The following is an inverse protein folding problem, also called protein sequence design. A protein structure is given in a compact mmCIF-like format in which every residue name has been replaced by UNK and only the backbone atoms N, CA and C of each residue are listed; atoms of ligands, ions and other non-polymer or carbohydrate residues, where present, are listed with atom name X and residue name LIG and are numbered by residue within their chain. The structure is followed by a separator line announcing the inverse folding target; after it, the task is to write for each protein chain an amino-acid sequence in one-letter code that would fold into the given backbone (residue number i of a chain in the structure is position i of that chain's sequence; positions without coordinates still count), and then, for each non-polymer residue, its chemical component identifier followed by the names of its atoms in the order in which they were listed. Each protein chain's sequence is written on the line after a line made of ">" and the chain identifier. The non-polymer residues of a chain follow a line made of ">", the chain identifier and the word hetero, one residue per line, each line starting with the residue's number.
data_IF_652419626190
#
_entry.id   IF_652419626190
#
_cell.length_a   1.000
_cell.length_b   1.000
_cell.length_c   1.000
_cell.angle_alpha   90.00
_cell.angle_beta   90.00
_cell.angle_gamma   90.00
#
_symmetry.space_group_name_H-M   'P 1'
#
loop_
_entity.id
_entity.type
_entity.pdbx_description
1 polymer ?
#
# COMPACT_ATOMS: atom_id res chain seq x y z
N UNK A 1 -2.61 -9.00 4.35
CA UNK A 1 -4.48 -9.38 3.85
C UNK A 1 -4.37 -10.59 3.05
N UNK A 2 -4.20 -9.47 1.52
CA UNK A 2 -4.99 -9.92 0.03
C UNK A 2 -4.15 -11.46 -0.21
N UNK A 3 -2.98 -11.37 0.14
CA UNK A 3 -2.14 -12.62 -0.09
C UNK A 3 -2.52 -14.24 1.04
N UNK A 4 -2.39 -13.53 2.13
CA UNK A 4 -3.00 -14.37 3.12
C UNK A 4 -4.52 -15.28 2.69
N UNK A 5 -5.29 -13.94 2.54
CA UNK A 5 -6.77 -14.89 2.04
C UNK A 5 -6.63 -15.35 0.82
N UNK A 6 -5.67 -14.98 -0.22
CA UNK A 6 -5.96 -15.76 -1.33
C UNK A 6 -5.23 -17.32 -1.26
N UNK A 7 -4.28 -17.74 -0.50
CA UNK A 7 -3.78 -18.88 0.06
C UNK A 7 -4.99 -19.73 0.49
N UNK A 8 -5.68 -19.23 1.90
CA UNK A 8 -6.53 -19.75 2.38
C UNK A 8 -7.98 -20.30 1.31
N UNK A 9 -7.63 -19.02 0.75
CA UNK A 9 -9.34 -19.34 -0.31
C UNK A 9 -9.05 -20.61 -1.70
N UNK A 10 -7.55 -20.77 -1.72
CA UNK A 10 -7.29 -21.54 -2.84
C UNK A 10 -6.91 -23.66 -1.75
N UNK A 11 -6.21 -23.21 -0.58
CA UNK A 11 -6.28 -24.30 0.32
C UNK A 11 -8.53 -24.49 0.37
N UNK A 12 -9.42 -24.18 0.65
CA UNK A 12 -10.39 -24.31 1.16
C UNK A 12 -11.24 -24.93 -0.33
N UNK A 13 -10.96 -24.15 -1.11
CA UNK A 13 -11.01 -24.98 -3.19
C UNK A 13 -10.45 -26.28 -3.02
N UNK A 14 -9.28 -26.27 -2.87
CA UNK A 14 -8.57 -27.77 -2.93
C UNK A 14 -9.22 -28.94 -2.05
N UNK A 15 -9.55 -28.36 -0.91
CA UNK A 15 -9.71 -29.39 0.56
C UNK A 15 -11.58 -29.48 0.07
N UNK A 16 -12.22 -28.84 -0.66
CA UNK A 16 -13.72 -28.90 -0.82
C UNK A 16 -13.52 -29.79 -2.19
N UNK A 17 -13.24 -29.50 -2.91
CA UNK A 17 -13.33 -29.49 -4.26
C UNK A 17 -12.65 -30.87 -4.95
N UNK A 18 -11.63 -30.82 -3.98
CA UNK A 18 -10.61 -32.11 -4.83
C UNK A 18 -9.96 -31.41 -5.89
N UNK A 19 -9.86 -30.42 -6.38
CA UNK A 19 -9.16 -29.39 -7.36
C UNK A 19 -7.75 -29.17 -8.02
N UNK A 20 -7.22 -29.22 -8.82
CA UNK A 20 -5.55 -29.10 -8.17
C UNK A 20 -5.79 -27.33 -8.41
N UNK A 21 -4.33 -26.85 -8.05
CA UNK A 21 -3.96 -25.39 -7.81
C UNK A 21 -4.37 -24.44 -9.75
N UNK A 22 -3.62 -25.50 -10.29
CA UNK A 22 -4.16 -25.11 -11.53
C UNK A 22 -5.29 -24.39 -12.55
N UNK A 23 -6.49 -25.51 -11.77
CA UNK A 23 -7.94 -25.41 -12.36
C UNK A 23 -8.34 -24.32 -11.12
N UNK A 24 -7.83 -23.83 -10.52
CA UNK A 24 -8.41 -22.30 -9.24
C UNK A 24 -7.95 -20.82 -9.88
N UNK A 25 -8.66 -20.42 -9.95
CA UNK A 25 -8.48 -19.16 -9.80
C UNK A 25 -9.13 -18.28 -8.38
N UNK A 26 -7.84 -17.15 -8.28
CA UNK A 26 -8.61 -15.75 -7.18
C UNK A 26 -8.42 -14.30 -7.61
N UNK A 27 -9.71 -14.04 -7.70
CA UNK A 27 -9.96 -12.95 -7.81
C UNK A 27 -10.26 -11.99 -6.70
N UNK A 28 -8.95 -10.80 -6.54
CA UNK A 28 -9.07 -9.83 -5.26
C UNK A 28 -9.81 -8.32 -5.77
N UNK A 29 -11.20 -8.19 -5.15
CA UNK A 29 -11.61 -6.80 -5.44
C UNK A 29 -11.05 -5.83 -5.08
N UNK A 30 -9.95 -4.62 -5.66
CA UNK A 30 -9.38 -4.01 -4.91
C UNK A 30 -9.93 -2.34 -4.48
N UNK A 31 -9.40 -1.62 -3.57
CA UNK A 31 -10.02 -0.45 -3.77
C UNK A 31 -8.70 0.40 -4.14
N UNK A 32 -7.33 -0.41 -4.52
CA UNK A 32 -6.02 0.09 -4.62
C UNK A 32 -5.08 -0.65 -5.78
N UNK A 33 -4.67 0.54 -6.43
CA UNK A 33 -4.01 -0.11 -7.65
C UNK A 33 -3.14 -0.77 -7.50
N UNK A 34 -2.26 -0.30 -6.31
CA UNK A 34 -0.78 -0.98 -5.83
C UNK A 34 -0.72 -2.30 -5.19
N UNK A 35 -2.23 -2.91 -5.15
CA UNK A 35 -2.43 -4.50 -4.81
C UNK A 35 -2.69 -5.86 -6.12
N UNK A 36 -2.64 -4.53 -7.54
CA UNK A 36 -2.20 -4.83 -8.96
C UNK A 36 -1.05 -5.36 -9.02
N UNK A 37 -0.13 -3.96 -8.64
CA UNK A 37 1.26 -3.94 -8.97
C UNK A 37 1.84 -5.38 -8.02
N UNK A 38 1.29 -5.49 -6.66
CA UNK A 38 1.86 -6.66 -5.98
C UNK A 38 1.24 -8.07 -6.12
N UNK A 39 0.44 -8.15 -7.54
CA UNK A 39 0.27 -9.34 -8.26
C UNK A 39 1.17 -9.23 -9.42
N UNK A 40 1.47 -8.56 -10.02
CA UNK A 40 2.41 -8.27 -11.34
C UNK A 40 3.69 -8.48 -10.97
N UNK A 41 4.23 -7.94 -10.50
CA UNK A 41 5.50 -7.43 -9.57
C UNK A 41 5.74 -7.73 -8.37
N UNK A 42 5.79 -8.81 -7.90
CA UNK A 42 5.76 -8.54 -5.77
C UNK A 42 7.16 -8.52 -5.70
N UNK A 43 7.30 -7.37 -4.57
CA UNK A 43 8.75 -6.67 -4.02
C UNK A 43 9.17 -8.16 -3.51
N UNK A 44 8.46 -9.26 -2.73
CA UNK A 44 9.35 -10.52 -2.15
C UNK A 44 9.15 -11.74 -3.33
N UNK A 45 9.90 -12.76 -2.61
CA UNK A 45 10.32 -13.56 -3.21
C UNK A 45 9.08 -14.64 -3.31
N UNK A 46 8.05 -14.49 -3.27
CA UNK A 46 6.51 -15.57 -3.28
C UNK A 46 6.03 -15.37 -5.13
N UNK A 47 5.31 -16.27 -4.84
CA UNK A 47 4.11 -16.59 -6.09
C UNK A 47 3.10 -15.93 -5.47
N UNK A 48 2.52 -14.96 -6.37
CA UNK A 48 1.09 -14.08 -6.02
C UNK A 48 0.45 -15.32 -6.07
N UNK A 49 -0.68 -15.36 -4.76
CA UNK A 49 -1.23 -16.80 -4.62
C UNK A 49 -2.74 -15.86 -5.20
N UNK A 50 -2.67 -14.48 -5.70
CA UNK A 50 -4.11 -13.56 -6.26
C UNK A 50 -3.46 -13.66 -7.61
N UNK A 51 -5.00 -14.20 -8.80
CA UNK A 51 -4.69 -14.55 -10.17
C UNK A 51 -4.78 -13.35 -11.07
N UNK A 52 -6.07 -12.37 -10.24
CA UNK A 52 -6.77 -11.11 -10.64
C UNK A 52 -7.05 -10.03 -9.41
N UNK A 53 -6.31 -9.09 -10.36
CA UNK A 53 -7.25 -7.79 -9.32
C UNK A 53 -8.10 -6.97 -10.04
N UNK A 54 -8.81 -7.37 -9.42
CA UNK A 54 -10.58 -5.85 -10.04
C UNK A 54 -10.87 -4.69 -9.52
N UNK A 55 -10.49 -3.55 -10.17
CA UNK A 55 -10.78 -2.28 -9.29
C UNK A 55 -12.08 -2.38 -8.89
N UNK A 56 -12.58 -1.98 -8.01
CA UNK A 56 -13.68 -2.39 -7.27
C UNK A 56 -14.81 -1.08 -8.39
N UNK A 57 -14.18 0.03 -8.61
CA UNK A 57 -14.96 1.26 -8.78
C UNK A 57 -15.14 1.05 -10.80
N UNK A 58 -15.00 -0.22 -11.52
CA UNK A 58 -15.30 -0.60 -12.68
C UNK A 58 -16.62 -1.79 -12.54
N UNK A 59 -16.73 -2.01 -11.26
CA UNK A 59 -17.50 -3.41 -10.71
C UNK A 59 -18.48 -2.89 -9.76
N UNK A 60 -18.23 -1.45 -9.27
CA UNK A 60 -19.42 -0.95 -8.02
C UNK A 60 -20.97 -1.52 -9.27
N UNK A 61 -21.21 -0.60 -10.16
CA UNK A 61 -22.81 -0.63 -10.86
C UNK A 61 -23.37 -1.69 -10.74
N UNK A 62 -22.17 -2.98 -11.37
CA UNK A 62 -23.42 -4.76 -11.36
C UNK A 62 -23.25 -5.22 -10.24
N UNK A 63 -22.16 -4.55 -9.23
CA UNK A 63 -22.47 -5.59 -7.83
C UNK A 63 -23.16 -4.73 -7.14
N UNK A 64 -23.92 -3.21 -7.03
CA UNK A 64 -24.36 -2.59 -6.82
C UNK A 64 -25.96 -3.48 -7.36
N UNK A 65 -26.60 -3.79 -8.28
CA UNK A 65 -27.57 -4.04 -9.11
C UNK A 65 -27.80 -5.59 -8.48
N UNK A 66 -27.06 -6.72 -8.56
CA UNK A 66 -27.10 -7.48 -8.79
C UNK A 66 -27.23 -8.16 -7.26
N UNK A 67 -25.88 -7.67 -5.84
CA UNK A 67 -26.21 -7.92 -4.53
C UNK A 67 -26.52 -7.29 -3.67
N UNK A 68 -26.74 -5.93 -4.38
CA UNK A 68 -27.36 -4.92 -2.86
C UNK A 68 -28.71 -4.69 -2.72
N UNK A 69 -29.64 -4.16 -4.53
CA UNK A 69 -30.91 -4.35 -4.87
C UNK A 69 -31.34 -5.23 -4.37
N UNK A 70 -31.02 -6.09 -5.07
CA UNK A 70 -31.78 -7.80 -4.95
C UNK A 70 -31.62 -8.69 -3.27
N UNK A 71 -31.11 -8.02 -2.67
CA UNK A 71 -31.01 -9.01 -1.12
C UNK A 71 -30.30 -10.87 -1.63
N UNK A 72 -29.57 -10.48 -2.76
CA UNK A 72 -28.81 -11.88 -3.01
C UNK A 72 -27.89 -11.83 -1.91
N UNK A 73 -27.86 -11.66 -1.11
CA UNK A 73 -26.42 -11.88 0.24
C UNK A 73 -25.81 -12.70 0.69
N UNK A 74 -24.64 -13.55 -0.15
CA UNK A 74 -23.91 -14.26 0.22
C UNK A 74 -22.87 -13.82 0.81
N UNK A 75 -23.21 -14.10 2.68
CA UNK A 75 -22.13 -12.73 3.50
C UNK A 75 -21.01 -13.81 3.90
N UNK A 76 -20.02 -12.87 4.36
CA UNK A 76 -18.75 -13.09 5.40
C UNK A 76 -18.82 -12.59 6.72
N UNK A 77 -18.53 -12.97 7.23
CA UNK A 77 -18.22 -12.02 8.98
C UNK A 77 -17.18 -11.48 9.42
N UNK A 78 -16.53 -11.01 8.02
CA UNK A 78 -15.08 -10.49 8.86
C UNK A 78 -15.32 -9.35 10.69
N UNK A 79 -14.34 -10.17 11.08
CA UNK A 79 -14.37 -9.27 12.45
C UNK A 79 -14.92 -7.92 12.53
N UNK A 80 -15.38 -7.13 13.86
CA UNK A 80 -15.33 -5.92 13.67
C UNK A 80 -14.27 -4.50 13.64
N UNK A 81 -12.96 -5.81 14.38
CA UNK A 81 -11.83 -4.53 14.76
C UNK A 81 -11.02 -5.17 13.26
N UNK A 82 -11.16 -6.09 12.27
CA UNK A 82 -10.62 -6.59 11.33
C UNK A 82 -11.23 -5.67 9.94
N UNK A 83 -12.34 -4.85 10.27
CA UNK A 83 -12.67 -4.00 9.65
C UNK A 83 -11.91 -2.72 9.34
N UNK A 84 -11.67 -2.37 10.73
CA UNK A 84 -11.06 -1.22 11.32
C UNK A 84 -9.85 -1.01 10.36
N UNK A 85 -8.86 -2.10 9.98
CA UNK A 85 -7.72 -2.16 9.06
C UNK A 85 -8.04 -1.03 7.58
N UNK A 86 -9.22 -0.92 7.23
CA UNK A 86 -9.34 -0.06 6.52
C UNK A 86 -9.35 1.22 6.63
N UNK A 87 -9.17 2.11 8.33
CA UNK A 87 -9.32 3.57 8.23
C UNK A 87 -7.91 3.26 8.65
N UNK A 88 -7.00 4.52 8.87
CA UNK A 88 -5.78 4.52 9.28
C UNK A 88 -5.93 4.63 10.52
N UNK A 89 -5.22 4.36 11.58
CA UNK A 89 -4.70 3.77 12.96
C UNK A 89 -5.30 2.71 12.97
N UNK A 90 -6.61 2.14 12.17
CA UNK A 90 -7.16 0.72 12.49
C UNK A 90 -5.99 -0.36 12.90
N UNK A 91 -4.87 -0.62 12.44
CA UNK A 91 -3.99 -1.50 12.36
C UNK A 91 -3.46 -1.59 13.37
N UNK A 92 -3.07 -0.52 14.27
CA UNK A 92 -2.20 -0.13 15.49
C UNK A 92 -3.89 -0.34 16.72
N UNK A 93 -4.72 -0.01 16.55
CA UNK A 93 -5.78 -0.02 17.29
C UNK A 93 -6.15 -1.49 18.03
N UNK A 94 -6.01 -2.41 16.40
CA UNK A 94 -6.49 -3.41 16.78
C UNK A 94 -5.52 -4.24 17.53
N UNK A 95 -4.09 -4.41 17.23
CA UNK A 95 -2.77 -4.28 17.40
C UNK A 95 -2.78 -4.20 19.52
N UNK A 96 -3.96 -3.31 19.71
CA UNK A 96 -3.96 -2.81 21.24
C UNK A 96 -2.32 -2.11 21.91
N UNK A 97 -1.41 -1.31 20.74
CA UNK A 97 -0.33 -0.44 20.49
C UNK A 97 -1.08 0.63 21.55
N UNK A 98 -0.07 1.00 22.50
CA UNK A 98 -0.13 1.81 23.21
C UNK A 98 0.56 3.32 22.47
N UNK A 99 1.63 3.05 22.44
CA UNK A 99 2.70 3.99 21.76
C UNK A 99 2.80 4.08 20.43
N UNK A 100 2.28 4.30 19.49
CA UNK A 100 2.25 4.75 18.00
C UNK A 100 2.03 5.84 17.43
N UNK A 101 2.54 6.06 15.93
CA UNK A 101 1.89 7.20 15.14
C UNK A 101 0.66 6.31 13.78
N UNK A 102 0.04 6.94 13.66
CA UNK A 102 -0.71 6.82 12.79
C UNK A 102 -0.73 7.88 11.47
N UNK A 103 -0.06 7.50 10.54
CA UNK A 103 0.16 8.57 9.68
C UNK A 103 -0.81 7.80 8.30
N UNK A 104 -0.86 9.30 7.45
CA UNK A 104 -1.82 9.02 6.47
C UNK A 104 -1.45 9.94 5.06
N UNK A 105 -1.24 9.44 3.89
CA UNK A 105 -0.88 10.58 3.24
C UNK A 105 0.38 10.24 2.66
N UNK A 106 0.97 10.59 0.85
CA UNK A 106 2.24 10.42 1.08
C UNK A 106 3.23 11.43 1.87
N UNK A 107 2.52 12.57 1.01
CA UNK A 107 3.62 14.02 2.16
C UNK A 107 3.59 13.86 3.56
N UNK A 108 2.66 13.53 3.92
CA UNK A 108 2.65 13.63 6.10
C UNK A 108 3.92 11.86 5.91
N UNK A 109 3.70 11.05 5.23
CA UNK A 109 4.71 9.82 5.46
C UNK A 109 6.02 10.28 5.15
N UNK A 110 6.67 11.64 4.52
CA UNK A 110 8.10 11.61 4.25
C UNK A 110 8.44 12.42 5.39
N UNK A 111 7.69 13.47 6.02
CA UNK A 111 7.82 14.37 7.17
C UNK A 111 7.99 13.41 8.14
N UNK A 112 6.92 12.35 8.47
CA UNK A 112 7.68 11.40 9.53
C UNK A 112 8.90 10.74 9.38
N UNK A 113 9.28 10.23 8.52
CA UNK A 113 10.14 9.22 8.08
C UNK A 113 11.26 10.06 8.36
N UNK A 114 11.44 11.57 8.17
CA UNK A 114 12.19 12.24 8.03
C UNK A 114 12.41 12.66 9.75
N UNK A 115 11.56 12.88 10.39
CA UNK A 115 11.75 12.63 11.77
C UNK A 115 12.21 11.67 12.62
N UNK A 116 12.10 10.33 11.82
CA UNK A 116 12.71 8.89 12.02
C UNK A 116 13.84 8.93 12.00
N UNK A 117 14.44 9.51 10.61
CA UNK A 117 15.69 9.53 10.47
C UNK A 117 16.45 11.03 11.47
N UNK A 118 15.81 11.74 11.73
CA UNK A 118 16.55 12.64 12.44
C UNK A 118 16.57 12.03 14.31
N UNK A 119 15.89 11.27 14.42
CA UNK A 119 16.07 10.39 15.63
C UNK A 119 15.25 10.92 16.95
N UNK A 120 14.15 11.46 16.27
CA UNK A 120 13.39 11.99 17.04
C UNK A 120 12.00 11.34 17.46
N UNK A 121 11.45 10.27 16.98
CA UNK A 121 10.51 9.15 17.19
C UNK A 121 11.23 7.87 18.18
N UNK A 122 12.36 8.03 18.55
CA UNK A 122 12.94 6.94 19.26
C UNK A 122 12.45 6.02 20.17
N UNK A 123 11.46 6.93 20.65
CA UNK A 123 10.52 6.65 21.87
C UNK A 123 9.19 5.64 20.92
N UNK A 124 8.69 6.13 20.07
CA UNK A 124 8.19 5.23 19.62
C UNK A 124 7.99 4.00 18.88
N UNK A 125 7.10 2.96 19.33
CA UNK A 125 6.92 1.66 18.83
C UNK A 125 6.66 1.16 17.97
N UNK A 126 6.04 1.71 17.26
CA UNK A 126 5.06 1.59 15.66
C UNK A 126 4.46 2.62 14.98
N UNK A 127 4.71 2.83 13.71
CA UNK A 127 4.42 3.73 12.67
C UNK A 127 3.17 3.09 11.99
N UNK A 128 2.16 2.93 12.12
CA UNK A 128 1.56 2.80 10.32
C UNK A 128 0.97 3.86 9.63
N UNK A 129 2.13 3.81 8.51
CA UNK A 129 2.07 4.27 7.29
C UNK A 129 0.57 4.04 5.70
N UNK A 130 0.06 4.87 5.85
CA UNK A 130 -1.26 4.62 4.63
C UNK A 130 -0.85 5.81 3.72
N UNK A 131 -0.85 5.03 2.23
CA UNK A 131 -0.25 6.17 1.50
C UNK A 131 -1.22 7.32 1.20
N UNK A 132 -2.74 6.55 1.03
CA UNK A 132 -4.03 6.86 0.89
C UNK A 132 -4.81 8.12 1.71
N UNK A 133 -5.05 9.23 1.66
CA UNK A 133 -6.38 10.07 2.86
C UNK A 133 -7.11 9.13 3.75
N UNK A 134 -6.71 8.94 5.18
CA UNK A 134 -7.86 8.08 5.93
C UNK A 134 -7.00 6.91 5.62
N UNK A 135 -5.88 5.96 5.14
CA UNK A 135 -6.31 4.58 5.03
C UNK A 135 -7.10 4.06 3.44
N UNK A 136 -6.49 2.63 3.85
CA UNK A 136 -7.55 1.97 2.31
C UNK A 136 -8.78 3.00 1.77
N UNK A 137 -9.74 3.14 2.68
CA UNK A 137 -10.91 3.81 2.29
C UNK A 137 -10.15 4.67 0.88
N UNK A 138 -9.74 5.71 1.78
CA UNK A 138 -8.74 6.61 0.68
C UNK A 138 -8.64 6.44 -0.72
N UNK A 139 -8.14 5.01 -1.12
CA UNK A 139 -8.19 4.41 -1.90
C UNK A 139 -9.07 4.81 -3.70
N UNK A 140 -7.89 5.22 -4.66
CA UNK A 140 -8.45 5.69 -5.99
C UNK A 140 -9.66 4.87 -6.57
N UNK A 141 -9.56 3.59 -6.36
CA UNK A 141 -10.98 2.40 -7.33
C UNK A 141 -11.63 2.64 -5.82
N UNK A 142 -12.03 3.10 -5.00
CA UNK A 142 -13.31 3.75 -4.39
C UNK A 142 -14.25 4.60 -4.81
N UNK A 143 -15.63 4.62 -4.72
CA UNK A 143 -16.42 5.76 -5.19
C UNK A 143 -17.10 6.36 -4.25
N UNK A 144 -16.92 5.94 -2.74
CA UNK A 144 -17.50 6.85 -1.91
C UNK A 144 -16.21 7.89 -1.20
N UNK A 145 -16.42 8.87 -1.16
CA UNK A 145 -15.77 9.74 -0.06
C UNK A 145 -14.92 9.33 0.88
N UNK A 146 -13.50 9.32 1.35
CA UNK A 146 -12.84 8.74 2.43
C UNK A 146 -13.45 8.69 3.52
N UNK A 147 -13.72 10.36 3.91
CA UNK A 147 -14.18 10.93 5.44
C UNK A 147 -15.81 10.09 5.32
N UNK A 148 -16.35 10.14 4.69
CA UNK A 148 -17.85 9.13 4.44
C UNK A 148 -17.51 7.53 4.72
N UNK A 149 -16.78 7.07 4.28
CA UNK A 149 -16.37 5.20 4.49
C UNK A 149 -15.87 5.41 5.62
N UNK A 150 -14.90 6.46 6.13
CA UNK A 150 -14.02 6.23 7.45
C UNK A 150 -15.12 6.47 8.51
N UNK A 151 -16.41 7.26 8.42
CA UNK A 151 -17.10 7.29 9.65
C UNK A 151 -17.74 6.03 9.31
N UNK A 152 -18.59 5.71 8.55
CA UNK A 152 -19.15 4.28 8.04
C UNK A 152 -18.51 3.51 8.52
N UNK A 153 -17.86 3.07 8.51
CA UNK A 153 -16.54 1.74 8.83
C UNK A 153 -16.67 1.85 10.55
N UNK A 154 -16.44 3.05 11.41
CA UNK A 154 -16.05 3.19 12.79
C UNK A 154 -17.67 3.57 13.39
N UNK A 155 -18.77 3.91 12.51
CA UNK A 155 -20.03 3.60 13.24
C UNK A 155 -20.19 1.95 13.32
N UNK A 156 -20.27 1.10 12.42
CA UNK A 156 -20.42 -0.16 12.17
C UNK A 156 -19.66 -1.15 13.28
N UNK A 157 -18.33 -1.11 13.60
CA UNK A 157 -17.13 -1.52 14.18
C UNK A 157 -17.94 -1.03 16.11
N UNK A 158 -18.21 0.53 16.17
CA UNK A 158 -18.34 0.77 17.25
C UNK A 158 -19.74 0.74 17.76
N UNK A 159 -20.96 -0.02 16.93
CA UNK A 159 -22.31 -0.03 17.21
C UNK A 159 -22.80 -1.69 16.89
N UNK A 160 -22.47 -2.20 16.68
CA UNK A 160 -22.66 -3.45 16.38
C UNK A 160 -21.68 -4.37 17.51
N UNK A 161 -23.05 -5.95 17.66
CA UNK A 161 -21.77 -6.90 18.35
C UNK A 161 -20.81 -7.25 16.95
N UNK A 162 -19.26 -7.86 18.07
CA UNK A 162 -19.26 -8.51 16.88
C UNK A 162 -19.57 -10.11 16.38
N UNK A 163 -19.95 -10.49 15.75
CA UNK A 163 -20.13 -11.91 15.12
C UNK A 163 -18.90 -12.82 14.24
N UNK A 164 -17.82 -12.19 14.37
CA UNK A 164 -16.96 -12.73 13.40
C UNK A 164 -16.97 -14.43 13.46
N UNK A 165 -16.60 -14.83 12.15
CA UNK A 165 -16.71 -16.50 11.84
C UNK A 165 -15.42 -16.63 11.22
N UNK A 166 -14.20 -16.51 11.17
CA UNK A 166 -13.19 -16.38 10.88
C UNK A 166 -12.67 -18.34 11.49
N UNK A 167 -13.21 -19.26 10.68
CA UNK A 167 -12.72 -20.59 10.45
C UNK A 167 -11.45 -21.08 11.02
N UNK A 168 -10.38 -20.15 10.51
CA UNK A 168 -8.54 -20.56 10.53
C UNK A 168 -8.04 -19.67 11.76
N UNK A 169 -8.89 -19.48 12.47
CA UNK A 169 -8.68 -18.73 13.75
C UNK A 169 -7.47 -19.54 14.36
N UNK A 170 -8.07 -20.74 14.98
CA UNK A 170 -7.80 -21.46 15.50
C UNK A 170 -6.32 -21.80 15.22
N UNK A 171 -6.03 -22.19 13.80
CA UNK A 171 -5.04 -22.72 13.42
C UNK A 171 -4.21 -21.24 13.03
N UNK A 172 -4.13 -20.26 13.75
CA UNK A 172 -2.92 -19.16 13.57
C UNK A 172 -1.72 -19.44 14.57
N UNK A 173 -1.78 -20.20 15.62
CA UNK A 173 -0.54 -20.50 16.10
C UNK A 173 0.38 -21.70 15.09
N UNK A 174 -0.56 -22.76 14.68
CA UNK A 174 0.22 -23.40 13.69
C UNK A 174 0.65 -22.94 12.28
N UNK A 175 -0.38 -22.07 11.83
CA UNK A 175 0.77 -20.84 10.70
C UNK A 175 1.82 -20.50 11.16
N UNK A 176 1.59 -19.90 11.93
CA UNK A 176 3.12 -18.54 12.36
C UNK A 176 4.34 -19.49 12.89
N UNK A 177 3.88 -21.08 13.57
CA UNK A 177 5.08 -21.76 14.10
C UNK A 177 5.68 -22.45 12.71
N UNK A 178 4.70 -22.81 11.54
CA UNK A 178 5.54 -23.61 10.38
C UNK A 178 5.88 -22.54 9.58
N UNK A 179 6.05 -20.94 10.03
CA UNK A 179 6.10 -19.92 9.07
C UNK A 179 5.64 -19.44 7.80
N UNK A 180 4.20 -19.86 7.98
CA UNK A 180 3.45 -19.49 6.84
C UNK A 180 3.31 -17.84 6.50
N UNK A 181 3.60 -17.22 7.63
CA UNK A 181 3.22 -15.52 7.44
C UNK A 181 4.96 -15.29 6.89
N UNK A 182 6.10 -15.96 6.91
CA UNK A 182 7.38 -15.49 6.48
C UNK A 182 7.52 -14.90 4.61
N UNK A 183 7.77 -14.06 5.08
CA UNK A 183 8.52 -13.18 3.60
C UNK A 183 9.56 -12.88 3.54
N UNK A 184 10.26 -13.21 2.45
CA UNK A 184 11.39 -12.79 1.99
C UNK A 184 11.45 -11.61 0.86
N UNK A 185 11.51 -10.15 1.38
CA UNK A 185 12.16 -9.06 0.19
C UNK A 185 12.96 -9.81 -0.50
N UNK A 186 12.73 -10.06 -1.76
CA UNK A 186 13.72 -9.83 -3.07
C UNK A 186 14.58 -9.10 -2.69
N UNK A 187 15.99 -9.15 -2.44
CA UNK A 187 17.44 -8.71 -2.36
C UNK A 187 17.66 -7.69 -3.13
N UNK A 188 16.86 -6.02 -2.49
CA UNK A 188 17.18 -4.74 -3.44
C UNK A 188 18.62 -5.37 -4.24
N UNK A 189 18.56 -5.23 -5.53
CA UNK A 189 19.87 -4.31 -6.34
C UNK A 189 20.62 -3.52 -5.64
N UNK A 190 21.68 -4.00 -4.93
CA UNK A 190 22.78 -3.28 -3.70
C UNK A 190 22.59 -1.81 -4.55
N UNK A 191 21.74 -0.84 -4.35
CA UNK A 191 22.40 0.43 -4.17
C UNK A 191 23.57 0.47 -3.21
N UNK A 192 24.95 0.35 -4.20
CA UNK A 192 26.10 1.11 -3.77
C UNK A 192 25.74 1.31 -2.37
N UNK A 193 25.75 1.18 -1.01
CA UNK A 193 25.45 1.62 0.33
C UNK A 193 26.79 2.67 -0.03
N UNK A 194 26.48 4.04 0.03
CA UNK A 194 27.42 5.17 -0.34
C UNK A 194 27.50 5.43 1.42
N UNK A 195 28.97 5.34 1.34
CA UNK A 195 29.14 5.69 2.82
C UNK A 195 28.27 6.97 3.01
N UNK A 196 28.56 7.41 4.60
CA UNK A 196 27.76 9.02 4.80
C UNK A 196 28.70 10.08 3.95
N UNK A 197 29.56 10.12 3.28
CA UNK A 197 30.39 11.12 3.03
C UNK A 197 30.68 11.44 1.60
N UNK A 198 30.01 10.07 1.08
CA UNK A 198 29.71 9.67 -0.45
C UNK A 198 28.16 9.92 -0.87
N UNK A 199 27.61 9.76 0.02
CA UNK A 199 25.80 10.20 0.09
C UNK A 199 26.00 12.08 0.59
N UNK A 200 26.44 12.45 0.75
CA UNK A 200 26.55 13.74 1.51
C UNK A 200 27.38 14.59 0.11
N UNK A 201 28.40 14.25 -0.53
CA UNK A 201 29.00 14.73 -1.31
C UNK A 201 27.95 14.71 -2.87
N UNK A 202 27.22 13.20 -3.06
CA UNK A 202 26.20 13.39 -3.92
C UNK A 202 25.13 14.38 -3.69
N UNK A 203 24.69 14.28 -3.02
CA UNK A 203 23.37 15.32 -2.41
C UNK A 203 23.85 17.00 -2.29
N UNK A 204 25.25 17.16 -2.30
CA UNK A 204 25.84 18.83 -2.32
C UNK A 204 25.83 18.55 -4.20
N UNK A 205 26.15 17.93 -4.86
CA UNK A 205 26.10 17.51 -6.57
C UNK A 205 25.06 17.71 -6.73
N UNK A 206 24.09 17.37 -6.54
CA UNK A 206 22.66 17.04 -6.73
C UNK A 206 21.83 18.66 -6.39
N UNK A 207 22.14 18.99 -4.88
CA UNK A 207 21.74 21.15 -5.01
C UNK A 207 22.45 21.68 -6.24
N UNK A 208 23.85 21.32 -6.32
CA UNK A 208 24.29 22.02 -7.17
C UNK A 208 23.95 22.48 -8.51
N UNK A 209 22.97 21.13 -9.31
CA UNK A 209 22.15 21.03 -10.46
C UNK A 209 21.35 22.15 -10.28
N UNK A 210 20.06 21.54 -8.89
CA UNK A 210 18.80 22.20 -8.74
C UNK A 210 19.22 24.07 -8.78
N UNK A 211 20.14 24.02 -8.28
CA UNK A 211 20.22 26.05 -7.90
C UNK A 211 19.85 26.39 -9.52
N UNK A 212 20.67 25.53 -9.86
CA UNK A 212 20.20 26.04 -11.53
C UNK A 212 19.23 25.90 -12.59
N UNK A 213 18.27 25.28 -11.78
CA UNK A 213 16.84 25.05 -12.81
C UNK A 213 15.80 25.79 -11.84
N UNK A 214 14.97 26.17 -12.79
CA UNK A 214 13.62 27.37 -12.70
C UNK A 214 13.22 26.91 -11.34
N UNK A 215 13.01 25.65 -10.53
CA UNK A 215 12.20 25.71 -9.68
C UNK A 215 10.96 25.62 -9.33
N UNK A 216 10.29 25.37 -10.47
CA UNK A 216 8.88 25.50 -11.17
C UNK A 216 8.35 24.14 -11.03
N UNK A 217 8.60 23.24 -11.14
CA UNK A 217 8.43 21.64 -10.65
C UNK A 217 7.16 21.45 -11.77
N UNK A 218 7.30 21.97 -13.13
CA UNK A 218 6.26 22.09 -13.67
C UNK A 218 6.09 20.54 -14.82
N UNK A 219 6.91 19.58 -14.42
CA UNK A 219 6.74 18.37 -15.27
C UNK A 219 6.97 17.82 -16.41
N UNK A 220 7.56 19.09 -17.31
CA UNK A 220 7.56 19.71 -18.66
C UNK A 220 8.94 18.85 -19.44
N UNK A 221 9.80 18.68 -18.50
CA UNK A 221 10.65 17.20 -19.45
C UNK A 221 10.75 15.72 -19.35
N UNK A 222 9.60 15.43 -18.40
CA UNK A 222 9.29 14.35 -17.65
C UNK A 222 9.07 13.90 -16.24
N UNK A 223 10.53 14.57 -16.07
CA UNK A 223 10.72 14.49 -14.52
C UNK A 223 8.98 15.37 -13.75
N UNK A 224 9.02 14.54 -12.36
CA UNK A 224 7.85 15.29 -11.41
C UNK A 224 7.87 16.54 -10.71
N UNK A 225 9.80 16.71 -10.63
CA UNK A 225 9.96 17.97 -9.77
C UNK A 225 11.40 18.31 -10.71
N UNK A 226 11.74 19.51 -10.19
CA UNK A 226 13.16 20.11 -10.72
C UNK A 226 14.47 19.53 -9.72
N UNK A 227 14.40 19.07 -8.64
CA UNK A 227 15.06 18.09 -7.79
C UNK A 227 14.99 16.85 -8.72
N UNK A 228 13.72 16.06 -8.79
CA UNK A 228 13.99 14.47 -9.75
C UNK A 228 14.65 14.95 -10.77
N UNK A 229 14.16 16.30 -11.81
CA UNK A 229 15.34 16.40 -13.15
C UNK A 229 16.56 16.39 -12.90
N UNK A 230 17.28 17.09 -11.19
CA UNK A 230 18.27 17.50 -10.87
C UNK A 230 19.68 16.01 -10.55
N UNK A 231 18.07 14.87 -10.05
CA UNK A 231 18.58 13.49 -10.15
C UNK A 231 19.00 13.10 -11.38
N UNK A 232 18.30 12.96 -12.04
CA UNK A 232 18.23 12.21 -13.51
C UNK A 232 19.65 12.72 -13.93
N UNK A 233 19.65 14.29 -14.33
CA UNK A 233 20.92 14.86 -14.44
C UNK A 233 22.05 13.86 -13.94
N UNK A 234 22.03 13.66 -12.96
CA UNK A 234 23.62 13.92 -11.91
C UNK A 234 23.89 12.31 -12.18
N UNK A 235 22.52 11.07 -12.41
CA UNK A 235 22.81 9.50 -12.92
C UNK A 235 22.89 9.93 -14.09
N UNK A 236 23.43 11.02 -14.99
CA UNK A 236 23.30 10.96 -16.71
C UNK A 236 21.75 9.99 -16.88
N UNK A 237 20.80 10.13 -16.69
CA UNK A 237 19.85 9.46 -17.13
C UNK A 237 18.65 10.66 -17.87
N UNK A 238 18.72 11.97 -18.26
CA UNK A 238 18.86 13.05 -18.54
C UNK A 238 19.84 14.29 -19.10
N UNK A 239 19.53 14.90 -20.14
CA UNK A 239 20.69 16.41 -20.13
C UNK A 239 20.22 17.45 -19.43
N UNK A 240 20.84 18.24 -18.97
CA UNK A 240 20.85 19.66 -18.33
C UNK A 240 19.68 20.33 -18.85
N UNK A 241 19.91 20.40 -20.37
CA UNK A 241 18.88 21.31 -21.26
C UNK A 241 17.53 20.55 -21.50
N UNK A 242 17.59 19.02 -21.09
CA UNK A 242 16.27 18.41 -21.48
C UNK A 242 14.72 19.15 -20.74
N UNK A 243 15.33 20.36 -19.66
CA UNK A 243 14.21 21.37 -18.76
C UNK A 243 13.98 22.68 -20.36
N UNK A 244 12.84 22.37 -20.29
CA UNK A 244 12.37 23.24 -21.45
C UNK A 244 12.30 24.22 -21.57
N UNK A 245 12.51 24.96 -20.07
CA UNK A 245 12.41 26.22 -19.87
C UNK A 245 13.30 26.86 -19.95
N UNK A 246 14.69 25.69 -19.35
CA UNK A 246 15.74 26.74 -20.26
C UNK A 246 16.60 26.63 -20.88
N UNK A 247 15.65 25.83 -21.98
CA UNK A 247 15.84 26.11 -23.66
C UNK A 247 15.21 26.89 -24.44
N UNK A 248 14.19 27.04 -23.70
CA UNK A 248 13.47 28.52 -24.39
C UNK A 248 13.61 29.83 -23.73
N UNK A 249 14.84 30.25 -22.96
CA UNK A 249 15.57 31.05 -22.82
C UNK A 249 17.42 31.15 -23.46
N UNK A 250 17.54 30.12 -24.42
CA UNK A 250 18.26 30.31 -24.98
C UNK A 250 18.34 30.74 -26.42
#
# INVERSE_FOLDING_TARGET
>A
PMEIAGILARERVRKKFGLKDEDIKVFYISPCPAKLLAVTNPIGDYKPSVDWVIPLNKIYGDLYREVIREDNITCSYPSLLGMKWAVAGGQSEHAELNNYIAVHGMENIIEILEEIENGKLSDIDFVEASACVNGCVGGTFNVVNPFIASSSINYISNSLPDECLNPDIDRFDEMYKTGFFNYKLKEEEKFDKLNLKEAVERNEKIREILDKLPGLDCGSCGAPTCLAHAEDVYNNESEFYDCVVLRAKK
#
